data_IF_005013140733
#
_entry.id   IF_005013140733
#
_cell.length_a   1.000
_cell.length_b   1.000
_cell.length_c   1.000
_cell.angle_alpha   90.00
_cell.angle_beta   90.00
_cell.angle_gamma   90.00
#
_symmetry.space_group_name_H-M   'P 1'
#
loop_
_entity.id
_entity.type
_entity.pdbx_description
1 polymer ?
#
# COMPACT_ATOMS: atom_id res chain seq x y z
N UNK A 1 9.15 6.64 12.28
CA UNK A 1 9.39 5.30 13.00
C UNK A 1 7.98 5.08 13.46
N UNK A 2 7.44 5.93 14.27
CA UNK A 2 6.40 4.80 14.84
C UNK A 2 5.20 4.70 14.35
N UNK A 3 4.62 5.34 12.89
CA UNK A 3 3.72 5.79 12.20
C UNK A 3 3.24 4.41 11.55
N UNK A 4 4.44 3.14 10.77
CA UNK A 4 4.43 2.20 10.67
C UNK A 4 3.74 0.94 11.14
N UNK A 5 4.28 0.96 12.28
CA UNK A 5 3.88 0.20 13.57
C UNK A 5 2.61 0.18 13.98
N UNK A 6 1.65 1.80 13.72
CA UNK A 6 0.29 1.60 13.98
C UNK A 6 -0.68 1.35 13.46
N UNK A 7 -0.36 0.39 12.20
CA UNK A 7 -1.12 -0.54 11.39
C UNK A 7 -1.29 -1.95 12.10
N UNK A 8 -0.07 -2.04 12.68
CA UNK A 8 0.03 -4.16 13.11
C UNK A 8 -0.71 -3.67 14.76
N UNK A 9 -0.36 -2.44 15.66
CA UNK A 9 -1.09 -2.50 16.63
C UNK A 9 -2.34 -2.56 16.53
N UNK A 10 -3.20 -2.35 15.55
CA UNK A 10 -4.59 -2.60 15.73
C UNK A 10 -5.30 -3.89 15.09
N UNK A 11 -4.22 -4.95 15.13
CA UNK A 11 -4.42 -5.97 14.65
C UNK A 11 -5.41 -6.29 13.28
N UNK A 12 -4.66 -6.02 12.38
CA UNK A 12 -4.75 -6.26 11.10
C UNK A 12 -3.67 -6.87 10.85
N UNK A 13 -3.85 -8.13 9.78
CA UNK A 13 -2.93 -9.04 9.18
C UNK A 13 -2.47 -7.99 7.68
N UNK A 14 -1.26 -7.81 7.32
CA UNK A 14 -0.70 -6.59 6.32
C UNK A 14 0.03 -7.93 5.50
N UNK A 15 -0.22 -7.40 4.29
CA UNK A 15 0.37 -8.49 3.23
C UNK A 15 1.25 -7.56 2.53
N UNK A 16 2.67 -7.41 1.59
CA UNK A 16 3.27 -6.64 0.67
C UNK A 16 3.75 -7.35 -0.49
N UNK A 17 3.50 -6.90 -1.25
CA UNK A 17 3.94 -7.34 -2.54
C UNK A 17 2.90 -8.00 -3.37
N UNK A 18 3.63 -8.04 -4.79
CA UNK A 18 2.39 -8.67 -5.20
C UNK A 18 2.04 -9.67 -5.65
N UNK A 19 0.99 -10.75 -5.81
CA UNK A 19 0.58 -11.64 -6.25
C UNK A 19 1.13 -12.42 -7.51
N UNK A 20 1.33 -13.32 -7.44
CA UNK A 20 1.20 -14.32 -6.76
C UNK A 20 2.42 -15.03 -5.81
N UNK A 21 2.55 -15.61 -4.90
CA UNK A 21 3.73 -16.16 -3.91
C UNK A 21 4.86 -16.98 -4.99
N UNK A 22 6.06 -16.46 -5.14
CA UNK A 22 6.70 -15.98 -3.45
C UNK A 22 7.07 -14.43 -3.04
N UNK A 23 6.24 -13.80 -4.15
CA UNK A 23 6.39 -12.03 -3.98
C UNK A 23 5.39 -11.67 -2.93
N UNK A 24 4.65 -12.42 -2.72
CA UNK A 24 3.48 -11.44 -1.41
C UNK A 24 4.31 -12.43 -0.06
N UNK A 25 4.33 -11.51 0.60
CA UNK A 25 4.90 -11.86 2.00
C UNK A 25 4.00 -11.26 3.04
N UNK A 26 3.46 -11.91 3.95
CA UNK A 26 2.52 -11.85 5.12
C UNK A 26 3.46 -11.26 6.37
N UNK A 27 2.88 -9.99 6.97
CA UNK A 27 3.58 -9.00 7.72
C UNK A 27 1.96 -10.06 9.51
N UNK A 28 2.47 -10.74 10.04
CA UNK A 28 1.24 -10.90 10.80
C UNK A 28 1.62 -10.20 11.79
N UNK A 29 3.04 -9.92 12.72
CA UNK A 29 3.10 -9.16 14.17
C UNK A 29 4.22 -7.66 13.63
N UNK A 30 4.05 -6.67 14.65
CA UNK A 30 4.99 -5.51 14.12
C UNK A 30 6.42 -6.08 13.95
N UNK A 31 6.99 -5.60 12.99
CA UNK A 31 8.83 -5.85 12.68
C UNK A 31 8.81 -4.89 13.15
N UNK A 32 10.59 -4.23 13.72
CA UNK A 32 11.01 -3.05 13.76
C UNK A 32 11.10 -2.30 12.00
N UNK A 33 11.32 -1.01 12.05
CA UNK A 33 11.56 -0.56 10.58
C UNK A 33 12.37 -1.37 9.27
N UNK A 34 13.92 -1.62 10.32
CA UNK A 34 14.74 -2.04 9.39
C UNK A 34 14.34 -3.34 8.69
N UNK A 35 13.38 -4.72 9.44
CA UNK A 35 13.22 -5.51 8.72
C UNK A 35 11.79 -5.50 8.08
N UNK A 36 11.16 -4.74 8.40
CA UNK A 36 9.92 -4.46 7.31
C UNK A 36 10.74 -3.76 6.24
N UNK A 37 11.51 -2.75 6.19
CA UNK A 37 12.24 -2.15 5.07
C UNK A 37 12.81 -3.42 4.33
N UNK A 38 13.09 -4.25 4.66
CA UNK A 38 14.06 -5.10 4.34
C UNK A 38 13.12 -6.61 3.23
N UNK A 39 11.97 -6.85 4.22
CA UNK A 39 10.77 -7.32 3.50
C UNK A 39 10.03 -6.85 2.10
N UNK A 40 9.53 -5.58 2.56
CA UNK A 40 9.50 -4.83 1.11
C UNK A 40 10.31 -4.98 0.08
N UNK A 41 11.15 -4.95 0.30
CA UNK A 41 12.67 -4.67 -0.64
C UNK A 41 12.24 -5.97 -1.40
N UNK A 42 12.84 -7.20 -0.83
CA UNK A 42 12.65 -8.51 -0.84
C UNK A 42 11.08 -8.49 -1.98
N UNK A 43 10.06 -8.21 -1.58
CA UNK A 43 8.80 -8.54 -1.87
C UNK A 43 8.57 -7.41 -3.02
N UNK A 44 9.47 -6.65 -3.53
CA UNK A 44 9.12 -5.58 -4.55
C UNK A 44 10.46 -5.61 -5.75
N UNK A 45 11.01 -7.06 -5.64
CA UNK A 45 12.24 -8.09 -6.51
C UNK A 45 13.50 -6.72 -7.06
N UNK A 46 13.64 -6.31 -6.10
CA UNK A 46 14.81 -5.09 -6.02
C UNK A 46 14.18 -3.59 -6.91
N UNK A 47 12.93 -3.89 -7.12
CA UNK A 47 12.22 -2.51 -7.60
C UNK A 47 12.40 -1.44 -6.75
N UNK A 48 13.58 -0.51 -6.98
CA UNK A 48 13.17 0.83 -5.93
C UNK A 48 11.74 1.57 -5.87
N UNK A 49 11.55 1.94 -7.62
CA UNK A 49 10.01 2.30 -7.21
C UNK A 49 9.00 2.09 -6.27
N UNK A 50 8.88 0.40 -6.98
CA UNK A 50 8.00 -0.13 -6.01
C UNK A 50 8.25 -0.59 -4.77
N UNK A 51 9.30 -0.20 -4.19
CA UNK A 51 9.31 -0.56 -2.47
C UNK A 51 8.94 0.62 -1.99
N UNK A 52 9.37 2.37 -2.71
CA UNK A 52 9.20 3.53 -2.30
C UNK A 52 7.50 3.86 -2.22
N UNK A 53 7.25 3.46 -2.75
CA UNK A 53 5.68 3.38 -3.44
C UNK A 53 4.63 2.58 -1.97
N UNK A 54 5.46 1.42 -2.03
CA UNK A 54 4.87 0.36 -0.89
C UNK A 54 5.02 1.28 0.69
N UNK A 55 6.15 2.08 0.87
CA UNK A 55 6.35 2.36 1.59
C UNK A 55 5.37 3.67 2.24
N UNK A 56 5.10 4.01 1.16
CA UNK A 56 4.23 5.70 0.90
C UNK A 56 2.86 5.01 1.31
N UNK A 57 2.69 4.11 1.06
CA UNK A 57 1.16 3.78 0.86
C UNK A 57 1.12 3.10 2.26
N UNK A 58 1.85 2.04 3.03
CA UNK A 58 1.80 2.43 4.30
C UNK A 58 1.95 3.36 5.19
N UNK A 59 2.34 4.11 4.55
CA UNK A 59 2.45 5.70 5.80
C UNK A 59 1.03 6.13 5.72
N UNK A 60 0.52 6.26 4.53
CA UNK A 60 -1.05 6.98 4.52
C UNK A 60 -1.94 5.69 4.95
N UNK A 61 -1.96 4.79 4.82
CA UNK A 61 -2.97 3.32 5.12
C UNK A 61 -2.93 3.51 6.79
N UNK A 62 -1.50 3.98 7.40
CA UNK A 62 -1.13 3.93 9.19
C UNK A 62 -1.88 5.64 9.60
N UNK A 63 -1.51 6.28 8.41
CA UNK A 63 -2.66 7.62 9.12
C UNK A 63 -4.30 7.56 8.62
N UNK A 64 -4.40 6.52 7.81
CA UNK A 64 -6.01 6.65 7.93
C UNK A 64 -6.95 5.39 9.31
N UNK A 65 -5.64 4.58 9.34
CA UNK A 65 -6.22 3.73 10.60
C UNK A 65 -6.77 4.80 12.04
N UNK A 66 -5.78 5.70 12.03
CA UNK A 66 -5.75 6.38 12.95
C UNK A 66 -7.11 7.81 12.99
N UNK A 67 -7.08 8.28 11.50
CA UNK A 67 -8.00 9.55 11.55
C UNK A 67 -9.43 8.92 10.82
N UNK A 68 -9.52 7.84 10.56
CA UNK A 68 -10.84 7.29 10.02
C UNK A 68 -10.84 5.79 9.90
N UNK A 69 -10.76 5.35 11.32
CA UNK A 69 -11.13 3.68 11.46
C UNK A 69 -11.84 2.94 11.46
N UNK A 70 -12.98 3.84 10.62
CA UNK A 70 -14.44 3.26 9.87
C UNK A 70 -14.30 3.09 8.57
N UNK A 71 -13.05 2.99 8.16
CA UNK A 71 -12.63 2.67 6.74
C UNK A 71 -12.85 1.21 6.72
N UNK A 72 -11.84 0.54 7.96
CA UNK A 72 -11.44 -0.67 7.99
C UNK A 72 -12.11 -1.58 9.19
N UNK A 73 -13.49 -0.77 9.38
CA UNK A 73 -14.52 -1.33 10.68
C UNK A 73 -14.02 -3.29 9.60
N UNK A 74 -14.60 -3.61 8.43
CA UNK A 74 -14.77 -4.65 7.94
C UNK A 74 -13.42 -5.21 7.56
N UNK A 75 -12.42 -4.64 7.34
CA UNK A 75 -11.26 -5.19 6.72
C UNK A 75 -10.51 -5.87 7.89
N UNK A 76 -10.35 -7.15 7.60
CA UNK A 76 -9.40 -7.78 9.09
C UNK A 76 -8.04 -8.16 8.59
N UNK A 77 -7.72 -8.05 6.79
CA UNK A 77 -6.38 -8.00 6.40
C UNK A 77 -6.59 -6.80 5.28
N UNK A 78 -4.87 -6.11 5.04
CA UNK A 78 -4.80 -5.23 4.20
C UNK A 78 -3.42 -5.71 3.22
N UNK A 79 -4.00 -6.02 2.02
CA UNK A 79 -3.32 -6.58 1.08
C UNK A 79 -2.92 -5.77 0.61
N UNK A 80 -1.52 -4.86 1.10
CA UNK A 80 -1.04 -3.44 0.39
C UNK A 80 -0.90 -3.80 -1.11
N UNK A 81 0.07 -4.51 -1.55
CA UNK A 81 0.20 -4.88 -3.27
C UNK A 81 -0.84 -5.03 -4.31
N UNK A 82 -2.48 -6.10 -3.98
CA UNK A 82 -3.46 -5.12 -4.51
C UNK A 82 -3.75 -4.03 -4.45
N UNK A 83 -3.78 -3.11 -3.17
CA UNK A 83 -4.13 -2.16 -2.74
C UNK A 83 -3.91 -0.86 -4.16
N UNK A 84 -2.04 -1.40 -4.21
CA UNK A 84 -1.25 -0.49 -5.62
C UNK A 84 -2.20 -1.01 -6.97
N UNK A 85 -2.29 -2.14 -6.89
CA UNK A 85 -2.58 -2.70 -8.15
C UNK A 85 -3.80 -2.16 -8.72
N UNK A 86 -4.89 -2.06 -7.40
CA UNK A 86 -6.11 -1.27 -8.08
C UNK A 86 -6.02 -0.15 -8.33
N UNK A 87 -4.76 0.88 -7.60
CA UNK A 87 -4.81 2.00 -7.34
C UNK A 87 -4.67 2.36 -8.52
N UNK A 88 -3.10 1.66 -9.36
CA UNK A 88 -2.83 1.68 -10.63
C UNK A 88 -3.95 1.38 -12.14
N UNK A 89 -5.02 0.21 -11.40
CA UNK A 89 -6.01 -0.01 -12.40
C UNK A 89 -6.56 1.44 -12.66
N UNK A 90 -7.59 1.96 -11.79
CA UNK A 90 -8.00 2.96 -11.50
C UNK A 90 -7.46 4.63 -11.96
N UNK A 91 -6.28 4.62 -11.76
CA UNK A 91 -5.86 5.88 -12.58
C UNK A 91 -5.23 5.14 -13.98
N UNK A 92 -5.13 4.16 -14.39
CA UNK A 92 -4.95 3.67 -15.96
C UNK A 92 -6.23 3.99 -16.30
N UNK A 93 -7.86 3.52 -15.68
CA UNK A 93 -8.84 4.55 -16.49
C UNK A 93 -8.90 5.54 -16.42
N UNK A 94 -8.78 5.87 -15.17
CA UNK A 94 -8.72 7.56 -15.45
C UNK A 94 -7.51 8.50 -16.39
N UNK A 95 -6.81 7.90 -16.98
CA UNK A 95 -5.92 8.68 -18.02
C UNK A 95 -6.13 8.05 -18.96
N UNK A 96 -6.74 7.30 -19.23
CA UNK A 96 -6.83 6.20 -20.42
C UNK A 96 -5.53 5.72 -20.99
N UNK A 97 -4.69 5.34 -20.42
CA UNK A 97 -3.03 4.98 -20.30
C UNK A 97 -3.05 3.25 -20.26
N UNK A 98 -1.75 2.86 -20.49
CA UNK A 98 -1.68 1.02 -20.33
C UNK A 98 -1.31 0.99 -18.94
N UNK A 99 -1.01 0.06 -18.19
CA UNK A 99 -1.38 -0.61 -17.10
C UNK A 99 0.25 -0.41 -16.49
N UNK A 100 1.33 -0.23 -17.54
CA UNK A 100 2.90 0.28 -17.39
C UNK A 100 3.25 1.53 -17.12
N UNK A 101 1.98 2.39 -17.91
CA UNK A 101 2.15 3.90 -17.77
C UNK A 101 1.51 4.01 -16.86
N UNK A 102 0.59 3.71 -15.93
CA UNK A 102 -0.18 4.11 -14.67
C UNK A 102 0.96 3.58 -14.02
N UNK A 103 1.36 2.48 -13.74
CA UNK A 103 1.91 2.37 -12.56
C UNK A 103 3.43 3.87 -12.60
N UNK A 104 4.26 3.66 -13.22
CA UNK A 104 4.99 5.29 -13.70
C UNK A 104 4.34 6.55 -13.13
N UNK A 105 3.02 6.81 -13.75
CA UNK A 105 2.32 7.67 -12.85
C UNK A 105 1.70 8.04 -12.31
N UNK A 106 1.21 6.48 -11.10
CA UNK A 106 1.64 6.79 -9.77
C UNK A 106 2.58 7.11 -8.84
N UNK A 107 3.66 7.05 -9.62
CA UNK A 107 5.22 7.29 -8.85
C UNK A 107 5.49 8.79 -9.02
N UNK A 108 4.87 9.50 -10.16
CA UNK A 108 4.62 10.81 -10.31
C UNK A 108 3.31 11.45 -10.01
N UNK A 109 2.46 11.07 -8.75
CA UNK A 109 1.61 11.07 -8.31
C UNK A 109 2.11 12.45 -7.41
N UNK A 110 1.23 13.77 -7.35
CA UNK A 110 1.29 14.32 -5.68
C UNK A 110 0.97 13.96 -4.65
N UNK A 111 1.76 13.91 -3.18
CA UNK A 111 1.17 13.42 -1.79
C UNK A 111 -0.18 12.99 -1.88
N UNK A 112 -0.91 14.61 -2.24
CA UNK A 112 -2.63 15.12 -1.74
C UNK A 112 -3.39 14.03 -3.09
N UNK A 113 -2.91 13.87 -4.03
CA UNK A 113 -3.73 12.89 -5.31
C UNK A 113 -3.23 11.09 -4.88
N UNK A 114 -2.51 10.87 -4.67
CA UNK A 114 -2.03 9.49 -3.81
C UNK A 114 -2.96 9.13 -2.86
N UNK A 115 -2.78 10.45 -1.97
CA UNK A 115 -3.95 9.91 -0.47
C UNK A 115 -5.00 10.06 -0.69
N UNK A 116 -6.17 10.77 -1.48
CA UNK A 116 -7.06 11.07 -2.11
C UNK A 116 -7.79 9.56 -3.17
N UNK A 117 -6.53 9.39 -4.04
CA UNK A 117 -7.02 8.09 -4.53
C UNK A 117 -6.73 6.86 -3.82
N UNK A 118 -6.15 6.17 -2.78
CA UNK A 118 -6.08 5.44 -1.63
C UNK A 118 -7.37 5.99 -0.92
N UNK A 119 -8.33 7.15 -0.84
CA UNK A 119 -9.07 7.21 -0.01
C UNK A 119 -10.39 6.70 -0.73
N UNK A 120 -10.30 6.83 -2.17
CA UNK A 120 -11.41 6.11 -2.73
C UNK A 120 -11.40 5.01 -3.09
N UNK A 121 -10.56 4.65 -3.43
CA UNK A 121 -10.15 2.62 -2.99
C UNK A 121 -10.50 2.39 -1.83
N UNK A 122 -10.52 2.83 -0.92
CA UNK A 122 -11.17 2.17 0.91
C UNK A 122 -12.34 2.47 0.91
N UNK A 123 -12.58 3.30 0.24
CA UNK A 123 -13.77 3.92 0.98
C UNK A 123 -15.04 3.58 -0.04
N UNK A 124 -14.46 2.65 -1.15
CA UNK A 124 -15.37 1.51 -2.24
C UNK A 124 -16.49 2.78 -2.70
N UNK A 125 -15.83 4.41 -3.10
CA UNK A 125 -16.96 5.52 -3.97
C UNK A 125 -15.97 5.52 -5.01
#
# INVERSE_FOLDING_TARGET
EDRQLDLLSHQKHLTVGLPPEPREKTISAPLPYEELTQLIDEASEKNMSLCILTQEIMVYLAMYIRTQPALFAEMFRLRIGLIIQVMAMELAQSLCCSGEEAAESLMSLSPSHMKNLLHHILSGK
#
